data_IF_647353927820
#
_entry.id   IF_647353927820
#
_cell.length_a   1.000
_cell.length_b   1.000
_cell.length_c   1.000
_cell.angle_alpha   90.00
_cell.angle_beta   90.00
_cell.angle_gamma   90.00
#
_symmetry.space_group_name_H-M   'P 1'
#
loop_
_entity.id
_entity.type
_entity.pdbx_description
1 polymer ?
#
# COMPACT_ATOMS: atom_id res chain seq x y z
N UNK A 1 0.79 -5.93 -3.06
CA UNK A 1 0.02 -4.38 -3.12
C UNK A 1 -0.79 -4.38 -4.36
N UNK A 2 0.55 -3.99 -5.49
CA UNK A 2 0.01 -3.51 -6.76
C UNK A 2 -0.59 -4.30 -7.23
N UNK A 3 -0.75 -5.53 -7.35
CA UNK A 3 -1.55 -6.56 -7.99
C UNK A 3 -3.39 -6.51 -7.66
N UNK A 4 -3.15 -5.92 -6.26
CA UNK A 4 -4.76 -5.90 -5.74
C UNK A 4 -5.29 -4.55 -6.14
N UNK A 5 -4.55 -3.82 -6.36
CA UNK A 5 -4.73 -2.40 -6.70
C UNK A 5 -5.13 -2.67 -8.36
N UNK A 6 -5.20 -3.46 -9.14
CA UNK A 6 -4.98 -3.67 -10.63
C UNK A 6 -6.40 -4.59 -10.81
N UNK A 7 -6.93 -5.33 -9.84
CA UNK A 7 -7.65 -6.51 -9.83
C UNK A 7 -8.97 -5.32 -9.02
N UNK A 8 -8.73 -4.62 -8.21
CA UNK A 8 -9.85 -3.79 -7.68
C UNK A 8 -10.92 -4.24 -7.55
N UNK A 9 -11.70 -5.66 -6.27
CA UNK A 9 -12.49 -6.50 -6.74
C UNK A 9 -13.95 -5.87 -6.21
N UNK A 10 -13.97 -4.25 -5.51
CA UNK A 10 -14.90 -4.04 -5.11
C UNK A 10 -15.35 -2.06 -6.04
N UNK A 11 -16.69 -2.25 -6.43
CA UNK A 11 -17.88 -1.13 -6.76
C UNK A 11 -16.65 0.09 -6.41
N UNK A 12 -16.58 0.34 -4.92
CA UNK A 12 -15.62 1.58 -4.18
C UNK A 12 -15.24 1.11 -2.88
N UNK A 13 -14.19 2.18 -2.63
CA UNK A 13 -13.54 1.71 -1.46
C UNK A 13 -12.05 0.67 -1.35
N UNK A 14 -11.81 0.58 -2.54
CA UNK A 14 -10.14 -0.78 -2.46
C UNK A 14 -9.14 0.03 -2.34
N UNK A 15 -8.98 1.38 -2.16
CA UNK A 15 -7.61 1.49 -1.71
C UNK A 15 -7.91 1.51 -0.06
N UNK A 16 -8.51 1.80 0.60
CA UNK A 16 -8.84 1.62 2.21
C UNK A 16 -8.98 0.13 2.84
N UNK A 17 -9.73 -0.90 1.58
CA UNK A 17 -9.64 -1.94 2.39
C UNK A 17 -8.31 -2.88 1.90
N UNK A 18 -7.64 -2.81 0.67
CA UNK A 18 -6.42 -2.94 0.62
C UNK A 18 -5.56 -2.69 1.57
N UNK A 19 -5.82 -1.53 1.65
CA UNK A 19 -4.17 -0.92 3.02
C UNK A 19 -4.93 -1.39 4.32
N UNK A 20 -5.72 -1.56 4.65
CA UNK A 20 -5.84 -2.03 6.13
C UNK A 20 -5.82 -4.00 5.88
N UNK A 21 -6.12 -4.51 5.14
CA UNK A 21 -5.26 -6.01 4.46
C UNK A 21 -3.83 -6.36 4.76
N UNK A 22 -3.29 -4.97 3.68
CA UNK A 22 -1.83 -4.93 4.22
C UNK A 22 -1.41 -4.50 5.26
N UNK A 23 -2.22 -3.56 6.39
CA UNK A 23 -1.81 -3.44 7.54
C UNK A 23 -1.53 -4.90 8.76
N UNK A 24 -2.81 -5.61 8.66
CA UNK A 24 -2.99 -6.72 9.38
C UNK A 24 -2.14 -8.12 9.04
N UNK A 25 -2.15 -7.63 7.82
CA UNK A 25 -1.20 -8.96 6.98
C UNK A 25 0.36 -8.87 7.61
N UNK A 26 0.91 -7.28 7.51
CA UNK A 26 1.79 -7.00 8.37
C UNK A 26 2.07 -7.19 9.69
N UNK A 27 1.08 -6.72 10.33
CA UNK A 27 0.99 -6.88 11.83
C UNK A 27 1.00 -8.53 12.48
N UNK A 28 0.36 -9.05 11.37
CA UNK A 28 0.55 -10.62 11.50
C UNK A 28 2.05 -11.23 11.53
N UNK A 29 2.90 -10.56 10.99
CA UNK A 29 4.01 -10.85 10.61
C UNK A 29 5.10 -9.87 11.61
N UNK A 30 4.75 -9.43 12.49
CA UNK A 30 5.15 -8.56 13.69
C UNK A 30 6.07 -7.06 13.07
N UNK A 31 5.49 -6.79 11.83
CA UNK A 31 6.00 -5.51 11.83
C UNK A 31 4.15 -4.12 11.73
N UNK A 32 5.15 -3.23 11.91
CA UNK A 32 4.11 -2.05 11.52
C UNK A 32 3.61 -1.17 11.11
N UNK A 33 2.27 -1.14 10.37
CA UNK A 33 2.37 0.29 9.06
C UNK A 33 2.14 1.50 9.33
N UNK A 34 2.77 2.64 9.41
CA UNK A 34 2.47 3.53 9.27
C UNK A 34 1.55 4.39 8.47
N UNK A 35 0.72 4.00 7.46
CA UNK A 35 0.47 5.29 6.29
C UNK A 35 0.44 6.79 6.35
N UNK A 36 0.26 7.27 7.63
CA UNK A 36 -0.01 8.36 8.00
C UNK A 36 1.62 8.93 7.92
N UNK A 37 2.85 8.60 7.71
CA UNK A 37 3.89 8.82 7.82
C UNK A 37 4.23 8.99 6.22
N UNK A 38 3.05 8.85 5.73
CA UNK A 38 3.56 8.73 3.53
C UNK A 38 2.37 9.74 3.67
N UNK A 39 2.95 10.81 2.81
CA UNK A 39 1.84 11.62 1.97
C UNK A 39 0.99 10.52 0.93
N UNK A 40 -0.62 11.02 1.30
CA UNK A 40 -1.26 10.81 0.47
C UNK A 40 -1.08 10.60 -1.09
N UNK A 41 -1.01 11.58 -1.48
CA UNK A 41 -1.05 11.79 -2.96
C UNK A 41 0.49 10.92 -3.59
N UNK A 42 1.46 10.77 -2.71
CA UNK A 42 2.52 10.34 -3.15
C UNK A 42 2.28 8.40 -3.03
N UNK A 43 1.60 7.93 -2.15
CA UNK A 43 1.36 6.56 -2.32
C UNK A 43 0.46 6.57 -3.11
N UNK A 44 -0.53 7.19 -3.57
CA UNK A 44 -1.62 6.90 -4.52
C UNK A 44 -0.78 6.81 -6.38
N UNK A 45 -0.15 8.25 -6.33
CA UNK A 45 0.77 7.91 -7.56
C UNK A 45 1.65 7.13 -7.38
N UNK A 46 2.45 6.76 -6.54
CA UNK A 46 3.49 5.28 -6.78
C UNK A 46 2.74 4.23 -6.95
N UNK A 47 1.45 3.74 -6.29
CA UNK A 47 0.39 2.74 -6.61
C UNK A 47 0.15 2.82 -8.07
N UNK A 48 -0.10 3.43 -8.59
CA UNK A 48 -0.66 4.28 -10.45
C UNK A 48 0.33 3.18 -11.13
N UNK A 49 2.06 3.71 -10.91
CA UNK A 49 3.16 3.72 -11.35
C UNK A 49 3.46 2.13 -11.11
N UNK A 50 2.90 1.71 -10.04
CA UNK A 50 3.53 0.03 -9.84
C UNK A 50 3.02 -0.96 -10.66
N UNK A 51 1.75 -0.52 -11.76
CA UNK A 51 1.62 -1.48 -12.68
C UNK A 51 2.96 -1.28 -13.80
N UNK A 52 3.83 -0.45 -13.96
CA UNK A 52 4.91 -0.62 -15.03
C UNK A 52 6.35 -0.36 -13.84
N UNK A 53 6.28 0.00 -12.92
CA UNK A 53 7.90 -0.09 -11.88
C UNK A 53 7.07 0.07 -10.44
N UNK A 54 7.37 -1.21 -10.01
CA UNK A 54 7.61 -1.38 -8.34
C UNK A 54 8.06 -0.30 -7.34
N UNK A 55 9.16 0.21 -8.29
CA UNK A 55 10.36 0.73 -6.83
C UNK A 55 9.70 2.16 -6.17
N UNK A 56 8.91 2.68 -6.92
CA UNK A 56 8.27 3.65 -5.98
C UNK A 56 7.20 3.45 -4.87
N UNK A 57 6.93 2.26 -4.99
CA UNK A 57 5.54 1.33 -4.54
C UNK A 57 6.53 0.87 -3.13
N UNK A 58 7.63 0.33 -3.65
CA UNK A 58 8.33 -0.26 -2.79
C UNK A 58 9.11 0.86 -1.61
N UNK A 59 9.39 2.13 -2.12
CA UNK A 59 10.08 2.74 -1.37
C UNK A 59 9.30 3.63 -0.29
N UNK A 60 7.95 3.77 -0.51
CA UNK A 60 6.90 4.19 -0.04
C UNK A 60 6.36 3.06 1.09
N UNK A 61 6.50 1.97 0.75
CA UNK A 61 6.04 0.65 2.12
C UNK A 61 6.86 0.51 3.03
N UNK A 62 8.35 0.94 2.22
CA UNK A 62 9.59 0.62 3.32
C UNK A 62 9.56 2.17 4.41
N UNK A 63 9.39 3.17 3.72
CA UNK A 63 8.98 4.25 4.38
C UNK A 63 8.07 4.21 5.87
N UNK A 64 7.03 3.26 5.56
CA UNK A 64 6.18 3.24 6.74
C UNK A 64 6.22 2.38 7.38
N UNK A 65 6.62 1.10 6.94
CA UNK A 65 7.08 0.39 8.16
C UNK A 65 8.14 0.37 9.06
N UNK A 66 7.60 0.12 10.60
CA UNK A 66 8.10 0.41 11.51
C UNK A 66 8.73 -1.03 11.91
N UNK A 67 10.34 -1.36 12.40
CA UNK A 67 10.26 -2.44 13.17
C UNK A 67 10.38 -2.18 14.74
#
# INVERSE_FOLDING_TARGET
MAELNIIHPFREGNGRTIREFIKILALKNGYQIKWNSINQKTLFKASVESVLNLDPLIKCIKGAIKS
#
